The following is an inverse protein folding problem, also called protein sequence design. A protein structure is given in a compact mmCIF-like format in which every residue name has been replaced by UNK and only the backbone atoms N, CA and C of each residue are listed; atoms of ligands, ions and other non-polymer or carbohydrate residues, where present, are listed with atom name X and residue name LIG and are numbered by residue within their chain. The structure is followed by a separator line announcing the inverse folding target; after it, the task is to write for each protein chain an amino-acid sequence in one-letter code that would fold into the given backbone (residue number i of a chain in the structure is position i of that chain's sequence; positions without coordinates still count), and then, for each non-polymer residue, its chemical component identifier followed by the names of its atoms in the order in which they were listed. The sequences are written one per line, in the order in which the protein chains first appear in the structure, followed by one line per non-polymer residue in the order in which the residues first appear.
data_IF_961985326169
#
_entry.id   IF_961985326169
#
_cell.length_a   1.000
_cell.length_b   1.000
_cell.length_c   1.000
_cell.angle_alpha   90.00
_cell.angle_beta   90.00
_cell.angle_gamma   90.00
#
_symmetry.space_group_name_H-M   'P 1'
#
loop_
_entity.id
_entity.type
_entity.pdbx_description
1 polymer ?
#
# COMPACT_ATOMS: atom_id res chain seq x y z
N UNK A 1 -43.56 -19.71 -3.71
CA UNK A 1 -43.69 -17.97 -4.04
C UNK A 1 -43.06 -17.33 -3.05
N UNK A 2 -42.55 -15.95 -3.55
CA UNK A 2 -41.68 -15.59 -2.53
C UNK A 2 -42.20 -15.11 -0.99
N UNK A 3 -43.69 -14.87 -1.24
CA UNK A 3 -44.36 -14.73 -0.41
C UNK A 3 -44.48 -16.03 1.13
N UNK A 4 -44.77 -17.51 0.39
CA UNK A 4 -44.56 -18.36 0.65
C UNK A 4 -43.52 -18.94 2.27
N UNK A 5 -42.14 -18.70 0.90
CA UNK A 5 -40.66 -18.69 1.71
C UNK A 5 -40.75 -17.44 3.02
N UNK A 6 -41.12 -16.16 2.87
CA UNK A 6 -41.19 -15.47 3.48
C UNK A 6 -42.30 -15.61 4.94
N UNK A 7 -43.45 -16.63 4.78
CA UNK A 7 -44.23 -17.01 5.68
C UNK A 7 -43.38 -18.22 6.13
N UNK A 8 -42.80 -19.03 5.56
CA UNK A 8 -41.91 -20.11 6.33
C UNK A 8 -41.12 -19.37 7.23
N UNK A 9 -40.52 -18.75 6.70
CA UNK A 9 -39.28 -17.73 7.19
C UNK A 9 -39.77 -17.28 8.95
N UNK A 10 -40.13 -16.31 8.72
CA UNK A 10 -41.56 -15.80 10.04
C UNK A 10 -41.46 -17.15 10.86
N UNK A 11 -42.12 -18.38 10.53
CA UNK A 11 -42.61 -19.53 11.39
C UNK A 11 -41.47 -20.03 12.30
N UNK A 12 -40.43 -20.20 11.14
CA UNK A 12 -39.21 -20.10 11.38
C UNK A 12 -37.93 -19.51 12.13
N UNK A 13 -38.45 -17.99 12.99
CA UNK A 13 -37.52 -16.80 12.68
C UNK A 13 -36.16 -17.21 13.39
N UNK A 14 -36.14 -17.84 14.78
CA UNK A 14 -34.66 -18.16 15.00
C UNK A 14 -33.74 -19.02 13.84
N UNK A 15 -33.95 -19.38 13.03
CA UNK A 15 -33.29 -19.82 12.05
C UNK A 15 -32.56 -18.96 10.76
N UNK A 16 -33.19 -17.99 11.01
CA UNK A 16 -33.44 -16.93 9.74
C UNK A 16 -33.33 -15.37 9.97
N UNK A 17 -33.27 -15.67 11.38
CA UNK A 17 -33.15 -13.86 11.97
C UNK A 17 -31.54 -13.56 11.32
N UNK A 18 -32.08 -12.51 10.84
CA UNK A 18 -31.25 -10.93 10.23
C UNK A 18 -30.96 -9.44 10.87
N UNK A 19 -29.89 -9.04 11.15
CA UNK A 19 -29.97 -7.55 11.31
C UNK A 19 -30.57 -7.10 10.36
N UNK A 20 -31.59 -5.77 10.45
CA UNK A 20 -31.84 -4.79 9.23
C UNK A 20 -31.00 -4.58 8.75
N UNK A 21 -30.78 -4.31 7.22
CA UNK A 21 -30.11 -3.49 6.49
C UNK A 21 -30.30 -2.22 5.74
N UNK A 22 -29.81 -2.06 4.86
CA UNK A 22 -29.57 -0.81 4.04
C UNK A 22 -29.41 -0.90 3.06
N UNK A 23 -29.52 -0.94 1.52
CA UNK A 23 -28.97 -0.65 0.75
C UNK A 23 -28.96 0.63 -0.12
N UNK A 24 -27.41 1.11 0.03
CA UNK A 24 -27.23 2.55 -0.66
C UNK A 24 -26.49 2.12 -1.85
N UNK A 25 -26.48 2.86 -2.91
CA UNK A 25 -26.02 3.44 -4.01
C UNK A 25 -25.50 4.79 -4.10
N UNK A 26 -24.29 5.07 -4.65
CA UNK A 26 -23.61 5.97 -4.69
C UNK A 26 -22.85 6.84 -6.00
N UNK A 27 -22.97 8.00 -5.75
CA UNK A 27 -22.01 8.85 -6.81
C UNK A 27 -20.62 9.48 -6.08
N UNK A 28 -19.42 8.79 -6.59
CA UNK A 28 -18.37 9.44 -6.00
C UNK A 28 -17.93 10.63 -7.07
N UNK A 29 -17.60 11.55 -6.67
CA UNK A 29 -17.25 12.99 -7.35
C UNK A 29 -15.64 13.17 -6.15
N UNK A 30 -14.77 12.64 -7.09
CA UNK A 30 -13.61 12.81 -6.88
C UNK A 30 -13.12 14.05 -6.69
N UNK A 31 -11.97 14.16 -5.53
CA UNK A 31 -11.43 15.27 -5.20
C UNK A 31 -9.79 15.10 -5.76
N UNK A 32 -9.60 15.30 -7.16
CA UNK A 32 -8.10 14.69 -7.79
C UNK A 32 -7.68 16.04 -8.43
N UNK A 33 -6.31 16.28 -8.41
CA UNK A 33 -5.86 17.47 -9.10
C UNK A 33 -6.13 17.51 -10.61
N UNK A 34 -6.85 18.87 -11.08
CA UNK A 34 -6.50 18.98 -12.30
C UNK A 34 -5.33 18.90 -13.68
N UNK A 35 -5.64 18.65 -14.52
CA UNK A 35 -4.20 18.91 -15.94
C UNK A 35 -3.63 20.08 -15.60
N UNK A 36 -4.82 21.26 -15.29
CA UNK A 36 -4.23 22.67 -15.46
C UNK A 36 -3.05 22.88 -14.23
N UNK A 37 -3.57 21.84 -12.77
CA UNK A 37 -2.75 21.74 -11.77
C UNK A 37 -1.81 20.68 -11.76
N UNK A 38 -1.52 19.65 -12.31
CA UNK A 38 -0.83 18.99 -12.79
C UNK A 38 0.38 19.56 -13.88
N UNK A 39 -0.08 20.40 -14.62
CA UNK A 39 0.77 21.66 -15.15
C UNK A 39 1.68 22.72 -14.34
N UNK A 40 0.95 23.36 -13.49
CA UNK A 40 1.32 24.12 -12.85
C UNK A 40 2.29 23.84 -12.06
N UNK A 41 2.01 23.00 -11.34
CA UNK A 41 3.22 22.18 -10.22
C UNK A 41 4.31 21.59 -11.25
N UNK A 42 4.26 20.90 -11.99
CA UNK A 42 5.54 20.82 -13.40
C UNK A 42 6.26 21.94 -13.17
N UNK A 43 5.86 23.23 -13.60
CA UNK A 43 6.29 24.26 -14.28
C UNK A 43 6.67 24.91 -13.04
N UNK A 44 5.91 25.12 -12.26
CA UNK A 44 6.90 25.56 -10.96
C UNK A 44 8.14 24.81 -10.29
N UNK A 45 8.00 23.35 -10.40
CA UNK A 45 9.02 22.68 -9.78
C UNK A 45 10.46 22.94 -11.00
N UNK A 46 9.82 22.94 -12.49
CA UNK A 46 10.67 23.27 -13.64
C UNK A 46 11.68 24.72 -13.44
N UNK A 47 10.85 25.29 -12.95
CA UNK A 47 11.57 26.79 -12.41
C UNK A 47 12.51 26.62 -12.03
N UNK A 48 12.79 25.74 -10.79
CA UNK A 48 13.65 25.78 -9.56
C UNK A 48 14.80 24.82 -10.25
N UNK A 49 14.87 24.45 -11.54
CA UNK A 49 16.35 23.76 -11.72
C UNK A 49 17.53 25.27 -12.24
N UNK A 50 17.05 26.25 -12.69
CA UNK A 50 17.83 27.44 -12.95
C UNK A 50 17.33 28.45 -11.82
N UNK A 51 18.35 29.47 -11.63
CA UNK A 51 18.30 30.40 -10.66
C UNK A 51 17.38 31.36 -11.11
N UNK A 52 16.73 32.46 -10.64
CA UNK A 52 15.73 33.38 -11.00
C UNK A 52 16.75 34.94 -10.01
N UNK A 53 16.32 35.63 -10.78
CA UNK A 53 16.57 37.04 -10.32
C UNK A 53 15.37 37.84 -9.69
N UNK A 54 14.96 37.69 -8.53
CA UNK A 54 14.02 38.52 -7.57
C UNK A 54 14.19 39.64 -6.92
N UNK A 55 12.84 40.85 -7.61
CA UNK A 55 13.26 41.89 -6.83
C UNK A 55 12.49 42.26 -5.41
N UNK A 56 13.51 42.79 -4.80
CA UNK A 56 13.63 42.19 -3.23
C UNK A 56 12.96 43.54 -2.17
N UNK A 57 11.87 44.09 -2.34
CA UNK A 57 11.03 45.10 -1.96
C UNK A 57 11.77 45.89 -0.68
N UNK A 58 12.18 45.08 0.12
CA UNK A 58 12.77 45.40 1.45
C UNK A 58 14.10 46.29 1.52
N UNK A 59 15.09 45.59 0.54
CA UNK A 59 16.06 46.35 -0.41
C UNK A 59 16.17 47.52 -0.95
N UNK A 60 15.20 47.17 -1.78
CA UNK A 60 15.12 47.96 -3.47
C UNK A 60 16.35 46.99 -4.23
N UNK A 61 16.41 45.48 -4.18
CA UNK A 61 18.06 45.67 -5.31
C UNK A 61 17.06 44.30 -6.00
N UNK A 62 17.94 43.61 -6.85
CA UNK A 62 17.80 42.60 -7.06
C UNK A 62 18.24 41.41 -6.24
N UNK A 63 17.60 40.21 -5.87
CA UNK A 63 18.11 39.54 -5.06
C UNK A 63 18.30 38.05 -6.15
N UNK A 64 19.57 37.50 -6.34
CA UNK A 64 19.97 36.39 -7.36
C UNK A 64 19.37 35.00 -6.80
N UNK A 65 18.36 34.60 -6.42
CA UNK A 65 18.11 33.15 -5.88
C UNK A 65 18.89 31.70 -6.83
N UNK A 66 19.58 31.05 -6.51
CA UNK A 66 20.18 30.13 -6.55
C UNK A 66 19.39 28.63 -7.40
N UNK A 67 19.50 28.26 -8.76
CA UNK A 67 18.71 27.24 -8.71
C UNK A 67 19.24 25.93 -8.31
N UNK A 68 18.59 24.67 -8.43
CA UNK A 68 18.84 23.56 -8.14
C UNK A 68 19.93 22.84 -8.34
N UNK A 69 20.25 23.09 -9.80
CA UNK A 69 21.84 23.04 -10.90
C UNK A 69 23.07 23.49 -10.00
N UNK A 70 22.88 24.66 -9.41
CA UNK A 70 23.76 25.51 -9.26
C UNK A 70 23.78 26.24 -7.60
N UNK A 71 22.95 25.65 -6.86
CA UNK A 71 22.95 25.52 -5.35
C UNK A 71 23.53 24.70 -4.75
N UNK A 72 24.47 25.57 -3.71
CA UNK A 72 26.04 25.54 -2.89
C UNK A 72 25.53 24.33 -2.01
N UNK A 73 24.34 24.86 -1.32
CA UNK A 73 23.76 23.52 -0.25
C UNK A 73 22.53 22.68 -0.89
N UNK A 74 22.83 21.96 -1.28
CA UNK A 74 21.62 20.90 -2.04
C UNK A 74 20.53 20.56 -0.66
N UNK A 75 21.01 20.33 0.24
CA UNK A 75 20.00 19.69 1.45
C UNK A 75 19.49 21.32 2.01
N UNK A 76 19.92 22.20 2.63
CA UNK A 76 19.20 23.21 2.38
C UNK A 76 17.87 23.48 1.00
N UNK A 77 18.14 23.55 0.05
CA UNK A 77 17.62 23.62 -0.78
C UNK A 77 16.62 22.91 -1.24
N UNK A 78 16.71 21.50 -1.16
CA UNK A 78 15.88 20.58 -1.13
C UNK A 78 14.15 20.85 0.00
N UNK A 79 15.14 21.13 1.66
CA UNK A 79 14.33 21.29 2.50
C UNK A 79 13.22 22.48 2.36
N UNK A 80 14.01 23.81 1.53
CA UNK A 80 12.98 24.95 1.22
C UNK A 80 12.21 25.28 0.09
N UNK A 81 12.39 23.89 -0.37
CA UNK A 81 11.14 23.91 -1.61
C UNK A 81 10.61 22.37 -2.20
N UNK A 82 10.94 21.56 -1.33
CA UNK A 82 10.45 20.16 -1.28
C UNK A 82 9.10 20.38 -0.47
N UNK A 83 8.04 19.49 -0.49
CA UNK A 83 6.71 18.50 0.51
C UNK A 83 7.25 17.67 1.09
N UNK A 84 8.13 16.96 0.95
CA UNK A 84 9.54 16.01 1.31
C UNK A 84 10.56 16.31 2.04
N UNK A 85 10.67 16.32 2.91
CA UNK A 85 12.21 16.43 3.55
C UNK A 85 13.30 16.01 3.08
N UNK A 86 14.79 15.71 2.98
CA UNK A 86 15.70 15.29 2.46
C UNK A 86 16.29 14.24 3.33
N UNK A 87 16.07 13.15 2.45
CA UNK A 87 16.78 12.19 2.66
C UNK A 87 18.33 11.07 2.57
N UNK A 88 18.68 11.33 3.98
CA UNK A 88 20.03 10.69 3.23
C UNK A 88 20.65 9.26 2.79
N UNK A 89 19.61 8.69 2.73
CA UNK A 89 19.94 7.37 2.84
C UNK A 89 20.35 7.30 1.04
N UNK A 90 21.28 5.74 0.99
CA UNK A 90 21.40 5.64 -0.43
C UNK A 90 20.21 4.29 -0.67
N UNK A 91 19.97 4.29 -1.85
CA UNK A 91 18.76 3.79 -2.94
C UNK A 91 19.46 2.97 -3.57
N UNK A 92 19.05 1.39 -3.84
CA UNK A 92 19.28 0.81 -4.71
C UNK A 92 18.52 1.05 -5.93
N UNK A 93 19.16 0.65 -7.21
CA UNK A 93 18.22 1.13 -8.40
C UNK A 93 17.18 0.06 -8.33
N UNK A 94 16.93 -0.87 -7.88
CA UNK A 94 15.47 -1.88 -7.83
C UNK A 94 14.06 -0.85 -7.16
N UNK A 95 14.97 0.11 -6.20
CA UNK A 95 13.82 0.98 -5.06
C UNK A 95 13.65 2.34 -5.79
N UNK A 96 14.16 2.54 -6.87
CA UNK A 96 14.10 3.93 -7.89
C UNK A 96 12.86 3.79 -8.30
N UNK A 97 12.29 5.24 -8.81
CA UNK A 97 10.93 5.04 -9.12
C UNK A 97 11.16 4.14 -11.19
N UNK A 98 10.47 3.17 -10.97
CA UNK A 98 10.88 2.06 -12.18
C UNK A 98 10.69 3.06 -13.66
N UNK A 99 10.42 3.99 -14.11
CA UNK A 99 10.46 4.23 -15.13
C UNK A 99 11.48 5.16 -15.48
N UNK A 100 12.07 5.97 -14.75
CA UNK A 100 13.02 6.79 -14.43
C UNK A 100 14.57 6.31 -13.78
N UNK A 101 14.93 4.78 -13.41
CA UNK A 101 15.50 4.41 -12.32
C UNK A 101 17.09 4.26 -13.41
N UNK A 102 16.59 3.96 -14.48
CA UNK A 102 17.92 4.14 -15.28
C UNK A 102 18.71 5.23 -15.43
N UNK A 103 18.03 6.50 -15.57
CA UNK A 103 18.48 7.80 -15.63
C UNK A 103 19.29 8.03 -14.02
N UNK A 104 18.30 8.12 -12.88
CA UNK A 104 18.61 8.54 -11.73
C UNK A 104 19.51 7.42 -11.14
N UNK A 105 19.89 6.53 -11.78
CA UNK A 105 20.55 5.61 -11.20
C UNK A 105 22.07 5.53 -11.29
N UNK A 106 22.13 6.42 -13.38
CA UNK A 106 23.04 6.43 -13.73
C UNK A 106 23.72 7.96 -13.84
N UNK A 107 23.41 8.80 -13.04
CA UNK A 107 23.57 10.20 -12.39
C UNK A 107 24.84 10.67 -11.79
N UNK A 108 25.38 10.98 -13.01
CA UNK A 108 27.34 11.71 -12.01
C UNK A 108 27.23 12.67 -11.48
N UNK A 109 27.71 12.62 -10.09
CA UNK A 109 27.66 13.29 -8.79
C UNK A 109 27.39 14.93 -9.35
N UNK A 110 26.71 15.23 -8.80
CA UNK A 110 26.34 16.64 -9.13
C UNK A 110 25.51 16.98 -10.31
N UNK A 111 25.10 15.87 -11.33
CA UNK A 111 24.27 16.19 -12.23
C UNK A 111 22.83 15.82 -11.93
N UNK A 112 21.63 16.76 -12.45
CA UNK A 112 20.47 17.03 -12.19
C UNK A 112 19.54 16.39 -13.07
N UNK A 113 18.77 15.65 -12.72
CA UNK A 113 17.63 14.73 -13.64
C UNK A 113 16.28 15.37 -12.82
N UNK A 114 15.77 15.43 -14.05
CA UNK A 114 14.41 15.66 -13.96
C UNK A 114 13.57 17.15 -14.99
N UNK A 115 12.38 17.01 -15.00
CA UNK A 115 11.42 17.33 -14.14
C UNK A 115 10.67 15.61 -14.17
N UNK A 116 10.27 14.63 -13.17
CA UNK A 116 9.87 13.35 -13.66
C UNK A 116 8.19 12.65 -13.04
N UNK A 117 7.62 12.01 -12.79
CA UNK A 117 6.33 11.79 -11.85
C UNK A 117 6.61 10.72 -11.13
N UNK A 118 6.64 10.85 -10.07
CA UNK A 118 6.83 9.53 -8.99
C UNK A 118 5.48 9.57 -7.89
N UNK A 119 4.83 8.85 -7.89
CA UNK A 119 3.63 8.66 -7.41
C UNK A 119 2.59 9.81 -7.39
N UNK A 120 2.53 10.67 -6.35
CA UNK A 120 1.70 12.03 -7.06
C UNK A 120 2.45 13.40 -6.71
N UNK A 121 3.80 13.15 -7.22
CA UNK A 121 4.68 13.91 -6.81
C UNK A 121 5.16 14.44 -8.26
N UNK A 122 5.39 15.51 -8.56
CA UNK A 122 6.68 16.01 -9.64
C UNK A 122 8.27 16.16 -8.97
N UNK A 123 9.15 15.41 -9.20
CA UNK A 123 10.76 15.47 -8.76
C UNK A 123 11.33 15.89 -9.60
N UNK A 124 12.67 16.52 -9.35
CA UNK A 124 13.96 16.73 -9.97
C UNK A 124 14.79 16.23 -8.77
N UNK A 125 16.01 15.68 -8.85
CA UNK A 125 16.79 14.99 -8.41
C UNK A 125 18.05 15.64 -8.72
N UNK A 126 19.11 15.37 -7.89
CA UNK A 126 20.58 15.89 -7.71
C UNK A 126 21.42 14.73 -6.81
N UNK A 127 22.30 14.11 -8.02
CA UNK A 127 22.73 12.64 -7.27
C UNK A 127 24.16 13.64 -6.95
N UNK A 128 24.14 13.21 -4.73
CA UNK A 128 25.33 13.33 -4.27
C UNK A 128 26.50 11.99 -4.40
N UNK A 129 26.50 11.31 -4.87
CA UNK A 129 27.10 10.38 -4.82
C UNK A 129 26.42 8.79 -5.01
N UNK A 130 27.86 7.45 -4.84
CA UNK A 130 27.20 6.55 -4.66
C UNK A 130 28.14 5.63 -3.49
N UNK A 131 27.53 4.54 -3.24
CA UNK A 131 27.63 3.79 -2.21
C UNK A 131 27.79 2.15 -2.65
N UNK A 132 29.26 1.22 -2.51
CA UNK A 132 29.23 0.30 -2.59
C UNK A 132 28.37 -0.51 -1.93
N UNK A 133 27.75 -1.98 -2.28
CA UNK A 133 26.89 -2.83 -1.18
C UNK A 133 25.93 -2.14 -0.31
N UNK A 134 25.28 -1.23 -0.82
CA UNK A 134 24.07 -0.60 0.57
C UNK A 134 23.22 -1.49 0.29
N UNK A 135 23.01 -2.78 -0.25
CA UNK A 135 21.99 -3.82 0.36
C UNK A 135 23.25 -5.32 -0.11
N UNK A 136 22.54 -6.41 0.68
CA UNK A 136 23.79 -7.80 0.18
C UNK A 136 22.34 -8.91 0.13
N UNK A 137 22.85 -9.86 -0.64
CA UNK A 137 22.10 -11.16 -0.54
C UNK A 137 22.46 -11.99 -0.22
N UNK A 138 22.44 -13.03 0.63
CA UNK A 138 23.27 -14.15 1.67
C UNK A 138 22.08 -15.43 1.12
N UNK A 139 22.45 -16.42 1.68
CA UNK A 139 21.99 -17.86 1.87
C UNK A 139 22.63 -17.97 3.17
N UNK A 140 21.91 -18.88 3.89
CA UNK A 140 22.38 -19.89 5.27
C UNK A 140 21.93 -20.91 5.72
N UNK A 141 22.75 -21.50 6.26
CA UNK A 141 22.48 -22.79 6.86
C UNK A 141 22.32 -22.83 8.58
N UNK A 142 21.55 -22.82 9.19
CA UNK A 142 21.31 -22.94 10.60
C UNK A 142 21.20 -23.96 11.18
N UNK A 143 22.35 -23.71 12.30
CA UNK A 143 22.49 -25.21 13.37
C UNK A 143 22.19 -24.91 14.51
N UNK A 144 20.94 -24.79 14.97
CA UNK A 144 20.73 -24.67 16.36
C UNK A 144 21.17 -25.61 17.06
N UNK A 145 21.02 -25.09 18.73
CA UNK A 145 20.91 -26.06 19.94
C UNK A 145 20.36 -25.56 21.00
N UNK A 146 20.39 -26.20 22.27
CA UNK A 146 19.45 -26.27 23.44
C UNK A 146 19.90 -24.77 23.89
N UNK A 147 18.58 -24.03 23.72
CA UNK A 147 19.01 -22.63 24.75
C UNK A 147 19.25 -21.53 23.74
N UNK A 148 18.69 -22.14 22.26
CA UNK A 148 19.01 -21.07 21.14
C UNK A 148 17.34 -20.57 21.05
N UNK A 149 17.34 -19.19 20.38
CA UNK A 149 16.08 -18.51 20.03
C UNK A 149 15.13 -19.32 19.21
N UNK A 150 15.57 -20.54 18.47
CA UNK A 150 15.04 -20.94 17.51
C UNK A 150 13.73 -21.97 17.96
N UNK A 151 12.34 -21.83 17.63
CA UNK A 151 11.21 -22.19 18.23
C UNK A 151 10.96 -23.79 17.95
N UNK A 152 11.27 -24.13 16.98
CA UNK A 152 11.27 -25.71 16.00
C UNK A 152 12.43 -26.34 15.66
N UNK A 153 13.21 -26.94 16.45
CA UNK A 153 14.63 -27.05 16.54
C UNK A 153 14.40 -28.72 16.13
N UNK A 154 14.94 -29.39 14.72
CA UNK A 154 14.98 -30.97 13.86
C UNK A 154 15.34 -31.22 14.39
N UNK A 155 16.75 -30.87 15.30
CA UNK A 155 17.17 -32.22 16.61
C UNK A 155 17.98 -31.71 18.00
N UNK A 156 17.61 -32.35 18.92
CA UNK A 156 18.34 -31.69 19.89
C UNK A 156 19.63 -31.99 20.41
N UNK A 157 20.27 -30.64 20.33
CA UNK A 157 21.99 -30.67 20.08
C UNK A 157 22.33 -30.18 21.34
N UNK A 158 23.49 -30.41 21.59
CA UNK A 158 24.63 -29.42 22.40
C UNK A 158 24.85 -28.68 21.72
N UNK A 159 25.92 -27.55 22.49
CA UNK A 159 26.04 -26.15 21.75
C UNK A 159 27.41 -26.53 20.83
N UNK A 160 28.00 -27.77 21.14
CA UNK A 160 29.37 -28.35 20.78
C UNK A 160 29.10 -29.59 19.82
N UNK A 161 28.30 -30.16 19.54
CA UNK A 161 27.16 -30.92 18.83
C UNK A 161 26.63 -30.01 17.57
N UNK A 162 26.42 -29.32 17.85
CA UNK A 162 25.89 -27.95 16.75
C UNK A 162 27.34 -27.50 16.18
N UNK A 163 28.16 -27.23 16.59
CA UNK A 163 29.12 -26.34 16.20
C UNK A 163 30.01 -27.89 15.37
N UNK A 164 30.35 -28.36 15.62
CA UNK A 164 30.88 -29.79 15.03
C UNK A 164 30.08 -29.99 13.97
N UNK A 165 28.68 -29.97 13.46
CA UNK A 165 27.96 -29.98 12.95
C UNK A 165 28.10 -29.17 11.75
N UNK A 166 27.87 -28.06 12.24
CA UNK A 166 28.47 -26.22 11.22
C UNK A 166 29.76 -26.41 10.74
N UNK A 167 30.55 -26.94 11.44
CA UNK A 167 31.98 -26.89 10.51
C UNK A 167 32.21 -27.99 9.81
N UNK A 168 31.44 -29.27 9.95
CA UNK A 168 31.45 -30.12 8.73
C UNK A 168 30.69 -29.66 7.70
N UNK A 169 29.78 -29.23 7.97
CA UNK A 169 28.93 -28.38 6.63
C UNK A 169 29.78 -27.88 5.76
N UNK A 170 30.40 -26.35 6.90
CA UNK A 170 31.21 -25.28 6.10
C UNK A 170 32.28 -26.07 5.21
N UNK A 171 33.18 -27.46 5.82
CA UNK A 171 33.98 -28.27 4.98
C UNK A 171 33.42 -28.65 3.56
N UNK A 172 32.48 -29.24 3.99
CA UNK A 172 31.54 -29.37 2.50
C UNK A 172 31.20 -28.45 1.61
N UNK A 173 30.32 -27.87 2.26
CA UNK A 173 30.15 -26.19 0.91
C UNK A 173 31.77 -25.50 0.32
N UNK A 174 32.48 -25.57 1.07
CA UNK A 174 33.81 -25.20 1.00
C UNK A 174 34.95 -26.44 -0.28
N UNK A 175 34.12 -27.52 -0.25
CA UNK A 175 34.60 -28.52 -0.72
C UNK A 175 34.58 -28.38 -2.25
N UNK A 176 32.77 -27.99 -2.00
CA UNK A 176 31.39 -28.42 -3.31
C UNK A 176 30.67 -27.19 -3.07
N UNK A 177 30.92 -26.18 -3.50
CA UNK A 177 30.05 -24.97 -3.63
C UNK A 177 28.52 -25.18 -4.05
N UNK A 178 28.59 -25.95 -4.72
CA UNK A 178 27.00 -26.35 -5.20
C UNK A 178 26.49 -27.46 -4.48
N UNK A 179 26.39 -27.77 -3.29
CA UNK A 179 25.96 -28.89 -2.38
C UNK A 179 25.46 -28.13 -1.31
N UNK A 180 25.55 -26.19 -1.44
CA UNK A 180 25.18 -25.23 -0.56
C UNK A 180 23.30 -25.84 -0.11
N UNK A 181 23.12 -25.91 -1.54
CA UNK A 181 21.15 -25.41 -1.50
C UNK A 181 20.91 -27.08 -0.69
N UNK A 182 21.41 -28.11 -1.22
CA UNK A 182 20.74 -29.40 -0.69
C UNK A 182 21.12 -29.44 0.68
N UNK A 183 22.79 -28.73 1.14
CA UNK A 183 22.82 -28.82 2.52
C UNK A 183 21.66 -28.14 3.23
N UNK A 184 21.12 -26.67 3.24
CA UNK A 184 19.89 -26.13 3.00
C UNK A 184 19.04 -26.84 3.82
N UNK A 185 18.57 -27.45 2.58
CA UNK A 185 17.11 -28.51 2.71
C UNK A 185 17.63 -29.02 3.54
N UNK A 186 18.54 -29.61 3.51
CA UNK A 186 18.59 -30.96 4.56
C UNK A 186 18.74 -30.90 6.16
N UNK A 187 19.82 -29.92 6.21
CA UNK A 187 20.44 -29.81 7.73
C UNK A 187 20.45 -28.43 8.39
N UNK A 188 19.41 -27.34 7.49
CA UNK A 188 18.65 -25.93 8.13
C UNK A 188 17.93 -26.21 8.70
N UNK A 189 18.07 -25.62 10.20
CA UNK A 189 17.05 -25.25 11.30
C UNK A 189 16.14 -24.01 11.04
N UNK A 190 16.56 -23.42 9.97
CA UNK A 190 15.96 -21.86 9.22
C UNK A 190 14.63 -22.61 8.49
N UNK A 191 13.62 -21.64 8.78
CA UNK A 191 12.78 -21.82 7.57
C UNK A 191 13.00 -21.45 6.27
N UNK A 192 14.12 -20.18 6.01
CA UNK A 192 14.52 -20.13 4.36
C UNK A 192 15.12 -21.82 3.89
N UNK A 193 15.12 -22.74 4.68
CA UNK A 193 15.80 -24.03 4.12
C UNK A 193 15.27 -24.59 2.82
N UNK A 194 13.68 -24.31 3.10
CA UNK A 194 12.87 -24.69 1.74
C UNK A 194 13.30 -23.72 0.83
N UNK A 195 14.02 -22.62 0.68
CA UNK A 195 14.35 -21.95 -0.35
C UNK A 195 16.05 -22.17 -0.64
N UNK A 196 16.49 -23.13 -0.30
CA UNK A 196 18.16 -23.63 -0.07
C UNK A 196 18.38 -22.38 0.55
N UNK A 197 17.93 -21.83 1.72
CA UNK A 197 18.83 -20.91 2.83
C UNK A 197 18.49 -19.16 2.11
N UNK A 198 18.04 -19.18 1.49
CA UNK A 198 17.81 -17.80 0.41
C UNK A 198 17.48 -16.53 0.98
N UNK A 199 17.91 -15.98 1.59
CA UNK A 199 17.14 -14.89 2.85
C UNK A 199 16.91 -13.17 1.90
N UNK A 200 16.87 -13.12 0.53
CA UNK A 200 16.94 -12.09 -0.43
C UNK A 200 17.71 -10.91 0.17
N UNK A 201 17.22 -9.81 -0.58
CA UNK A 201 17.90 -8.80 -0.21
C UNK A 201 17.71 -7.88 1.32
N UNK A 202 18.58 -7.65 1.91
CA UNK A 202 18.61 -6.71 3.07
C UNK A 202 19.80 -5.53 3.11
N UNK A 203 19.02 -4.70 3.79
CA UNK A 203 20.13 -4.08 4.24
C UNK A 203 20.83 -4.20 5.58
N UNK A 204 22.04 -2.99 5.47
CA UNK A 204 22.55 -3.02 6.97
C UNK A 204 22.40 -2.77 8.19
N UNK A 205 22.04 -3.69 9.10
CA UNK A 205 21.28 -3.57 10.49
C UNK A 205 19.98 -4.09 10.40
N UNK A 206 19.40 -4.94 9.57
CA UNK A 206 18.21 -5.94 9.28
C UNK A 206 18.39 -7.26 10.10
N UNK A 207 19.92 -7.84 10.15
CA UNK A 207 20.54 -8.81 10.74
C UNK A 207 20.69 -9.00 12.00
N UNK A 208 20.93 -10.16 12.96
CA UNK A 208 21.52 -9.75 14.09
C UNK A 208 22.93 -9.23 13.76
N UNK A 209 23.88 -9.04 14.94
CA UNK A 209 24.98 -8.00 14.47
C UNK A 209 26.39 -8.78 14.05
N UNK A 210 26.13 -10.13 14.76
CA UNK A 210 27.43 -11.05 14.08
C UNK A 210 26.90 -11.29 12.86
N UNK A 211 26.03 -11.79 12.11
CA UNK A 211 25.90 -12.09 10.92
C UNK A 211 25.49 -10.46 9.77
N UNK A 212 24.93 -9.43 10.45
CA UNK A 212 25.72 -8.43 9.86
C UNK A 212 26.38 -8.11 9.12
N UNK A 213 27.60 -8.39 10.47
CA UNK A 213 29.10 -7.88 10.02
C UNK A 213 29.74 -8.35 8.98
N UNK A 214 29.66 -10.15 8.84
CA UNK A 214 29.78 -11.10 8.24
C UNK A 214 29.87 -10.65 6.34
N UNK A 215 28.46 -10.29 6.66
CA UNK A 215 27.96 -10.21 5.15
C UNK A 215 28.16 -8.81 4.78
N UNK A 216 28.25 -7.91 5.04
CA UNK A 216 28.43 -6.55 4.78
C UNK A 216 29.80 -5.93 4.76
N UNK A 217 31.07 -6.82 5.62
CA UNK A 217 32.06 -6.78 5.79
C UNK A 217 33.35 -7.77 4.62
N UNK A 218 32.63 -8.78 4.07
CA UNK A 218 33.36 -9.20 3.27
C UNK A 218 32.85 -9.30 1.74
N UNK A 219 33.18 -9.95 0.70
CA UNK A 219 32.64 -9.92 -0.87
C UNK A 219 31.92 -11.04 -0.82
N UNK A 220 31.57 -11.06 -1.96
CA UNK A 220 30.25 -12.17 -2.62
C UNK A 220 31.21 -13.33 -3.13
N UNK A 221 30.34 -14.42 -2.73
CA UNK A 221 31.30 -15.72 -2.76
C UNK A 221 31.40 -16.15 -1.37
N UNK A 222 31.76 -15.39 -0.93
CA UNK A 222 33.14 -15.20 0.38
C UNK A 222 31.48 -16.05 1.21
N UNK A 223 32.33 -17.53 2.01
CA UNK A 223 31.31 -18.55 2.85
C UNK A 223 32.18 -18.57 4.18
N UNK A 224 31.03 -18.45 5.23
CA UNK A 224 32.13 -18.23 6.49
C UNK A 224 31.00 -18.99 7.51
N UNK A 225 31.78 -19.53 8.87
CA UNK A 225 30.60 -19.96 9.93
C UNK A 225 30.45 -18.33 11.13
N UNK A 226 29.07 -18.40 11.32
CA UNK A 226 28.94 -17.08 12.23
C UNK A 226 28.38 -17.86 13.34
N UNK A 227 28.73 -17.72 14.94
CA UNK A 227 27.28 -17.70 15.81
C UNK A 227 26.88 -16.40 16.59
N UNK A 228 25.95 -16.72 16.24
CA UNK A 228 24.52 -15.51 16.73
C UNK A 228 23.60 -16.51 18.06
N UNK A 229 22.65 -15.69 18.63
CA UNK A 229 21.53 -16.20 19.80
C UNK A 229 20.93 -17.10 19.17
N UNK A 230 20.72 -17.23 17.64
CA UNK A 230 20.17 -18.64 17.31
C UNK A 230 20.69 -19.52 17.06
N UNK A 231 22.21 -19.50 17.03
CA UNK A 231 22.86 -20.94 16.69
C UNK A 231 23.97 -20.49 15.78
N UNK A 232 24.46 -21.46 15.10
CA UNK A 232 25.47 -21.12 14.03
C UNK A 232 25.33 -21.53 12.78
N UNK A 233 25.58 -20.05 12.18
CA UNK A 233 25.46 -20.32 10.61
C UNK A 233 26.36 -19.69 9.30
N UNK A 234 26.21 -21.07 8.80
CA UNK A 234 27.14 -20.85 7.60
C UNK A 234 26.43 -20.33 7.04
N UNK A 235 26.88 -18.75 6.71
CA UNK A 235 26.46 -17.57 5.58
C UNK A 235 27.35 -17.62 3.88
N UNK A 236 26.64 -17.72 3.17
CA UNK A 236 27.14 -17.14 1.89
C UNK A 236 26.64 -16.13 1.41
N UNK A 237 27.90 -15.36 0.57
CA UNK A 237 27.38 -13.70 0.68
C UNK A 237 27.01 -14.23 -0.85
N UNK A 238 25.78 -13.74 -1.93
CA UNK A 238 25.90 -14.25 -3.25
C UNK A 238 25.72 -13.07 -4.02
N UNK A 239 25.07 -11.95 -3.41
CA UNK A 239 24.97 -10.64 -4.56
C UNK A 239 24.82 -9.48 -3.34
N UNK A 240 25.32 -8.49 -3.83
CA UNK A 240 25.43 -6.85 -3.00
C UNK A 240 24.94 -5.66 -4.58
N UNK A 241 24.24 -4.63 -3.54
CA UNK A 241 23.94 -3.79 -4.77
C UNK A 241 24.25 -2.51 -4.24
N UNK A 242 24.77 -2.05 -4.86
CA UNK A 242 25.10 -0.76 -4.95
C UNK A 242 23.87 0.55 -5.07
N UNK A 243 24.34 1.63 -4.17
CA UNK A 243 23.09 2.35 -4.52
C UNK A 243 23.75 3.84 -4.54
N UNK A 244 22.80 4.53 -4.73
CA UNK A 244 22.79 5.91 -5.51
C UNK A 244 22.34 7.23 -4.26
N UNK A 245 22.96 7.78 -3.64
CA UNK A 245 22.24 8.86 -3.00
C UNK A 245 21.68 10.37 -3.22
N UNK A 246 20.72 10.59 -3.63
CA UNK A 246 19.56 11.52 -4.17
C UNK A 246 19.21 12.83 -3.17
N UNK A 247 19.49 14.15 -3.92
CA UNK A 247 18.75 14.86 -3.00
C UNK A 247 17.59 15.33 -4.28
N UNK A 248 16.29 15.07 -3.48
CA UNK A 248 15.18 15.14 -4.57
C UNK A 248 14.56 16.66 -3.78
N UNK A 249 13.60 17.44 -5.01
CA UNK A 249 12.56 18.18 -4.40
C UNK A 249 11.59 17.56 -4.96
N UNK A 250 10.32 17.34 -4.80
CA UNK A 250 9.57 16.69 -4.45
C UNK A 250 8.37 17.79 -4.32
N UNK A 251 7.40 17.72 -5.20
CA UNK A 251 6.22 19.00 -5.05
C UNK A 251 4.96 17.85 -4.87
N UNK A 252 3.99 18.01 -4.41
CA UNK A 252 2.65 17.11 -4.30
C UNK A 252 1.78 18.06 -5.56
N UNK A 253 1.25 16.97 -6.39
CA UNK A 253 0.04 17.53 -6.83
C UNK A 253 -1.40 17.03 -6.56
N UNK A 254 -1.75 18.49 -6.07
CA UNK A 254 -3.24 18.33 -5.54
C UNK A 254 -4.55 19.27 -5.97
N UNK A 255 -5.38 19.29 -6.14
CA UNK A 255 -6.74 19.89 -6.49
C UNK A 255 -6.49 21.41 -5.85
N UNK A 256 -5.83 22.36 -6.70
CA UNK A 256 -5.81 23.54 -6.56
C UNK A 256 -7.48 24.48 -6.36
N UNK A 257 -7.70 25.14 -5.21
CA UNK A 257 -8.61 25.94 -4.53
C UNK A 257 -9.77 25.98 -5.64
N UNK A 258 -9.54 26.87 -7.12
CA UNK A 258 -10.03 26.62 -8.20
C UNK A 258 -10.76 25.60 -8.67
N UNK A 259 -10.07 24.06 -8.43
CA UNK A 259 -10.06 22.58 -9.32
C UNK A 259 -11.26 22.68 -7.83
N UNK A 260 -11.04 22.48 -6.44
CA UNK A 260 -11.70 21.96 -5.42
C UNK A 260 -13.20 22.49 -5.49
N UNK A 261 -13.45 24.23 -5.87
CA UNK A 261 -14.43 25.39 -6.06
C UNK A 261 -15.45 24.44 -6.98
N UNK A 262 -14.73 24.14 -8.30
CA UNK A 262 -15.47 23.41 -9.74
C UNK A 262 -16.07 21.81 -8.46
N UNK A 263 -14.94 21.35 -8.15
CA UNK A 263 -15.52 19.95 -7.64
C UNK A 263 -16.42 19.83 -6.20
N UNK A 264 -16.68 20.86 -5.99
CA UNK A 264 -17.64 21.21 -5.12
C UNK A 264 -19.07 21.63 -5.75
N UNK A 265 -18.52 22.30 -6.94
CA UNK A 265 -19.93 22.56 -7.52
C UNK A 265 -20.92 22.07 -8.42
N UNK A 266 -19.49 21.30 -9.25
CA UNK A 266 -20.42 19.60 -9.44
C UNK A 266 -21.25 18.97 -8.24
N UNK A 267 -20.43 18.70 -7.56
CA UNK A 267 -20.86 17.77 -6.25
C UNK A 267 -22.28 18.40 -5.91
N UNK A 268 -22.84 19.33 -5.63
CA UNK A 268 -23.94 20.40 -5.25
C UNK A 268 -24.99 19.94 -6.32
N UNK A 269 -24.17 20.02 -7.30
CA UNK A 269 -25.01 20.51 -8.87
C UNK A 269 -26.08 19.10 -8.45
N UNK A 270 -24.96 18.00 -8.50
CA UNK A 270 -25.28 16.54 -8.60
C UNK A 270 -26.27 16.36 -7.35
N UNK A 271 -26.27 16.47 -6.47
CA UNK A 271 -26.90 16.67 -5.79
C UNK A 271 -28.46 16.79 -5.24
N UNK A 272 -28.66 18.30 -5.88
CA UNK A 272 -29.60 19.38 -6.24
C UNK A 272 -30.45 18.00 -7.37
N UNK A 273 -29.85 18.03 -8.17
CA UNK A 273 -30.64 17.23 -9.55
C UNK A 273 -30.86 15.90 -9.10
N UNK A 274 -30.23 15.40 -8.33
CA UNK A 274 -30.59 14.09 -7.85
C UNK A 274 -31.99 13.65 -6.72
N UNK A 275 -32.10 15.07 -6.42
CA UNK A 275 -33.20 15.38 -5.57
C UNK A 275 -34.73 15.26 -6.27
N UNK A 276 -34.65 16.49 -7.11
CA UNK A 276 -35.72 16.95 -8.09
C UNK A 276 -35.57 15.95 -9.12
N UNK A 277 -35.06 15.14 -9.57
CA UNK A 277 -35.37 14.17 -10.77
C UNK A 277 -35.23 13.03 -9.86
N UNK A 278 -35.24 11.62 -11.15
CA UNK A 278 -34.32 10.24 -10.84
C UNK A 278 -32.50 10.64 -10.67
N UNK A 279 -32.11 9.54 -9.93
CA UNK A 279 -31.07 9.67 -9.50
C UNK A 279 -30.06 9.07 -10.99
N UNK A 280 -30.56 8.02 -11.43
CA UNK A 280 -29.79 7.48 -12.27
C UNK A 280 -30.40 8.20 -14.01
N UNK A 281 -30.81 9.30 -14.10
CA UNK A 281 -31.26 10.30 -14.96
C UNK A 281 -30.03 11.20 -14.66
N UNK A 282 -29.92 11.87 -13.48
CA UNK A 282 -28.82 12.79 -13.19
C UNK A 282 -27.68 11.95 -13.44
N UNK A 283 -27.08 11.55 -13.07
CA UNK A 283 -25.77 10.75 -13.21
C UNK A 283 -25.97 10.59 -14.48
N UNK A 284 -26.36 9.83 -15.62
CA UNK A 284 -26.42 9.97 -16.93
C UNK A 284 -26.33 11.34 -17.61
N UNK A 285 -26.73 12.08 -17.10
CA UNK A 285 -26.91 13.73 -17.69
C UNK A 285 -25.41 14.17 -18.06
N UNK A 286 -24.85 14.04 -15.91
CA UNK A 286 -23.63 14.60 -15.64
C UNK A 286 -22.40 13.65 -16.32
N UNK A 287 -22.72 12.89 -17.11
CA UNK A 287 -21.87 11.30 -17.34
C UNK A 287 -20.75 10.79 -15.82
N UNK A 288 -22.11 11.15 -15.37
CA UNK A 288 -21.24 10.03 -13.71
C UNK A 288 -21.31 8.64 -13.17
N UNK A 289 -20.72 8.11 -12.80
CA UNK A 289 -21.01 6.53 -12.78
C UNK A 289 -21.72 6.30 -11.59
N UNK A 290 -22.63 5.72 -11.52
CA UNK A 290 -22.80 5.20 -10.07
C UNK A 290 -22.10 4.16 -9.58
N UNK A 291 -21.76 3.45 -8.47
CA UNK A 291 -21.20 2.89 -8.16
C UNK A 291 -22.07 1.88 -7.51
N UNK A 292 -21.92 0.49 -7.63
CA UNK A 292 -22.54 -0.60 -7.48
C UNK A 292 -22.67 -0.52 -5.68
N UNK A 293 -24.50 -0.72 -5.68
CA UNK A 293 -24.90 -0.78 -3.89
C UNK A 293 -24.20 -1.75 -3.18
N UNK A 294 -24.30 -0.81 -1.81
CA UNK A 294 -23.77 -1.47 -0.83
C UNK A 294 -24.64 -1.69 0.06
N UNK A 295 -24.82 -3.07 0.41
CA UNK A 295 -25.56 -3.57 1.99
C UNK A 295 -25.02 -3.27 3.38
N UNK A 296 -25.42 -2.23 4.15
CA UNK A 296 -25.57 -1.79 5.18
C UNK A 296 -26.37 -2.44 6.13
N UNK A 297 -25.32 -2.32 7.44
CA UNK A 297 -26.52 -3.06 9.17
C UNK A 297 -25.87 -1.30 10.16
N UNK A 298 -26.66 -1.23 11.24
CA UNK A 298 -26.92 -0.34 11.94
C UNK A 298 -25.60 0.15 12.67
N UNK A 299 -24.64 -1.21 12.91
CA UNK A 299 -23.60 -0.94 13.59
C UNK A 299 -22.20 -1.16 12.40
N UNK A 300 -22.47 -0.82 11.49
CA UNK A 300 -21.33 -1.35 10.43
C UNK A 300 -20.22 0.26 10.67
N UNK A 301 -19.24 -0.14 10.87
CA UNK A 301 -18.18 0.94 10.86
C UNK A 301 -17.74 1.62 8.95
N UNK A 302 -17.78 -0.04 8.18
CA UNK A 302 -17.26 0.33 6.87
C UNK A 302 -18.64 0.58 5.73
N UNK A 303 -18.71 1.18 4.90
CA UNK A 303 -19.17 1.43 3.79
C UNK A 303 -18.58 1.10 2.69
N UNK A 304 -18.60 -0.25 2.15
CA UNK A 304 -18.11 -0.96 1.08
C UNK A 304 -16.77 -0.49 0.91
N UNK A 305 -16.46 -0.15 -0.64
CA UNK A 305 -14.74 0.26 -0.79
C UNK A 305 -14.59 1.50 -0.12
N UNK A 306 -15.06 2.01 0.12
CA UNK A 306 -15.17 3.66 0.56
C UNK A 306 -14.28 3.55 1.98
N UNK A 307 -14.42 2.57 2.74
CA UNK A 307 -13.40 1.97 3.92
C UNK A 307 -14.48 2.57 5.28
N UNK A 308 -13.88 3.22 6.52
CA UNK A 308 -14.44 3.50 7.08
C UNK A 308 -15.51 4.99 7.05
N UNK A 309 -16.59 4.65 6.84
CA UNK A 309 -17.75 5.72 6.70
C UNK A 309 -18.54 5.89 7.57
N UNK A 310 -18.91 5.92 8.69
CA UNK A 310 -19.74 5.56 9.47
C UNK A 310 -20.86 7.02 9.21
N UNK A 311 -20.61 7.65 9.04
CA UNK A 311 -21.34 9.14 8.72
C UNK A 311 -22.73 8.31 7.87
N UNK A 312 -22.14 7.72 6.57
CA UNK A 312 -22.91 7.31 5.75
C UNK A 312 -23.68 6.22 5.88
N UNK A 313 -23.10 5.03 6.92
CA UNK A 313 -24.45 4.27 7.38
C UNK A 313 -25.36 5.00 8.83
N UNK A 314 -24.72 6.20 9.62
CA UNK A 314 -25.67 6.43 10.47
C UNK A 314 -26.57 7.19 9.85
N UNK A 315 -26.67 7.67 8.46
CA UNK A 315 -27.73 8.32 7.80
C UNK A 315 -28.59 7.39 7.32
N UNK A 316 -28.13 6.51 6.74
CA UNK A 316 -28.64 5.42 5.94
C UNK A 316 -30.01 4.64 7.03
N UNK A 317 -30.08 5.09 8.38
CA UNK A 317 -30.67 4.58 9.53
C UNK A 317 -31.55 5.77 10.56
N UNK A 318 -30.82 6.70 9.82
CA UNK A 318 -31.67 8.36 10.94
C UNK A 318 -33.32 7.77 10.58
N UNK A 319 -33.87 7.76 11.68
CA UNK A 319 -35.29 7.95 12.00
C UNK A 319 -35.83 8.78 11.23
N UNK A 320 -36.92 7.60 10.06
CA UNK A 320 -37.86 8.48 9.47
C UNK A 320 -37.42 8.63 7.91
N UNK A 321 -35.91 8.28 7.96
CA UNK A 321 -35.89 8.17 6.12
C UNK A 321 -36.30 7.42 5.26
N UNK A 322 -36.40 7.39 4.19
CA UNK A 322 -37.50 7.02 2.92
C UNK A 322 -36.76 6.27 1.97
N UNK A 323 -37.11 5.36 1.38
CA UNK A 323 -36.10 5.14 -0.18
C UNK A 323 -36.34 6.32 -0.93
N UNK A 324 -35.36 6.40 -1.23
CA UNK A 324 -34.97 7.79 -2.41
C UNK A 324 -34.50 8.67 -1.83
N UNK A 325 -34.46 8.88 -0.53
CA UNK A 325 -33.52 9.98 0.27
C UNK A 325 -31.65 9.99 -0.18
N UNK A 326 -31.53 11.13 -0.63
CA UNK A 326 -30.21 11.84 -1.59
C UNK A 326 -29.49 12.37 -0.21
N UNK A 327 -28.11 12.23 -0.05
CA UNK A 327 -27.06 13.27 0.90
C UNK A 327 -26.15 12.99 0.43
N UNK A 328 -25.23 14.00 0.12
CA UNK A 328 -23.88 14.85 0.18
C UNK A 328 -23.03 14.13 1.28
N UNK A 329 -22.32 13.43 0.97
CA UNK A 329 -20.97 13.12 2.41
C UNK A 329 -19.40 14.21 1.80
N UNK A 330 -18.86 14.71 2.17
CA UNK A 330 -17.39 14.83 1.97
C UNK A 330 -16.57 13.94 2.77
N UNK A 331 -15.97 12.79 2.23
CA UNK A 331 -14.59 11.77 2.64
C UNK A 331 -13.32 12.39 2.12
N UNK A 332 -12.84 12.88 3.21
CA UNK A 332 -11.33 13.31 3.19
C UNK A 332 -10.51 12.38 2.50
N UNK A 333 -9.64 13.09 1.81
CA UNK A 333 -8.88 12.83 0.60
C UNK A 333 -9.67 11.60 -0.53
N UNK A 334 -10.81 11.63 -0.53
CA UNK A 334 -11.36 10.88 -1.44
C UNK A 334 -12.25 11.52 -2.36
N UNK A 335 -12.88 12.91 -1.40
CA UNK A 335 -14.07 13.62 -2.01
C UNK A 335 -15.56 13.78 -2.35
N UNK A 336 -16.59 13.79 -2.70
CA UNK A 336 -17.93 14.11 -2.45
C UNK A 336 -18.63 13.02 -2.91
N UNK A 337 -19.47 11.93 -1.81
CA UNK A 337 -20.20 10.77 -2.19
C UNK A 337 -21.06 11.56 -2.10
N UNK A 338 -22.03 11.12 -3.22
CA UNK A 338 -23.46 11.86 -3.17
C UNK A 338 -24.20 10.14 -3.31
N UNK A 339 -25.14 9.94 -1.94
CA UNK A 339 -25.36 8.74 -1.26
C UNK A 339 -27.13 8.79 -1.64
N UNK A 340 -27.58 8.13 -2.07
CA UNK A 340 -29.17 7.33 -2.53
C UNK A 340 -29.34 6.31 -1.38
N UNK A 341 -30.65 6.36 -0.68
CA UNK A 341 -30.81 4.86 0.03
C UNK A 341 -31.57 4.33 -0.80
N UNK A 342 -31.48 2.98 -1.22
CA UNK A 342 -32.18 2.29 -2.72
C UNK A 342 -32.46 1.45 -1.69
N UNK A 343 -33.05 0.82 -1.03
CA UNK A 343 -33.77 -0.08 0.14
C UNK A 343 -33.55 0.02 1.39
N UNK A 344 -34.90 -0.54 2.03
CA UNK A 344 -35.05 -0.60 3.49
C UNK A 344 -35.46 -1.57 3.65
N UNK A 345 -34.63 -2.75 4.19
CA UNK A 345 -34.98 -4.01 4.78
C UNK A 345 -34.87 -4.26 5.93
N UNK A 346 -36.17 -3.70 6.79
CA UNK A 346 -36.38 -4.04 8.11
C UNK A 346 -37.45 -5.14 9.07
N UNK A 347 -36.80 -6.54 7.77
CA UNK A 347 -37.77 -7.45 8.41
C UNK A 347 -37.67 -8.78 8.95
N UNK A 348 -35.63 -8.22 9.66
CA UNK A 348 -35.27 -9.30 10.26
C UNK A 348 -35.04 -10.53 10.57
N UNK A 349 -34.91 -10.84 8.86
CA UNK A 349 -34.89 -12.25 8.24
C UNK A 349 -33.87 -12.11 7.26
N UNK A 350 -33.43 -13.13 6.68
CA UNK A 350 -32.51 -13.09 5.72
C UNK A 350 -33.51 -13.32 4.63
N UNK A 351 -32.06 -12.49 3.04
CA UNK A 351 -32.59 -12.14 1.87
C UNK A 351 -33.57 -13.40 1.40
N UNK A 352 -34.64 -13.70 0.73
CA UNK A 352 -35.38 -14.69 0.24
C UNK A 352 -34.37 -15.30 -1.45
N UNK A 353 -33.23 -14.46 -1.49
CA UNK A 353 -32.63 -15.09 -2.82
C UNK A 353 -31.56 -16.07 -2.02
N UNK A 354 -31.42 -15.63 -0.74
CA UNK A 354 -29.65 -16.61 -0.08
C UNK A 354 -30.19 -17.78 0.12
N UNK A 355 -31.64 -17.70 0.96
CA UNK A 355 -32.64 -18.94 1.26
C UNK A 355 -33.43 -20.24 -0.02
N UNK A 356 -33.76 -19.12 -0.52
CA UNK A 356 -34.60 -19.81 -2.00
C UNK A 356 -34.28 -21.45 -2.11
N UNK A 357 -32.92 -21.52 -2.43
CA UNK A 357 -32.51 -23.03 -2.90
C UNK A 357 -32.50 -24.12 -1.99
N UNK A 358 -32.77 -23.59 -0.59
CA UNK A 358 -33.28 -24.57 0.39
C UNK A 358 -34.49 -24.74 1.08
N UNK A 359 -35.23 -23.54 0.92
CA UNK A 359 -36.52 -23.26 1.40
C UNK A 359 -37.55 -23.88 0.24
N UNK A 360 -37.09 -23.54 -1.19
CA UNK A 360 -38.25 -23.81 -1.92
C UNK A 360 -38.47 -24.99 -1.88
N UNK A 361 -37.18 -26.41 -2.47
CA UNK A 361 -37.58 -27.89 -2.21
C UNK A 361 -38.27 -28.09 -0.88
N UNK A 362 -38.21 -27.15 0.43
CA UNK A 362 -38.83 -27.95 1.66
C UNK A 362 -40.40 -28.02 1.62
N UNK A 363 -40.64 -26.37 0.89
CA UNK A 363 -42.17 -26.26 0.93
C UNK A 363 -43.06 -27.28 -0.45
N UNK A 364 -41.85 -27.41 -1.41
CA UNK A 364 -42.58 -28.31 -2.65
C UNK A 364 -42.74 -29.53 -1.90
N UNK A 365 -41.94 -30.14 -0.90
CA UNK A 365 -42.69 -31.40 -0.52
C UNK A 365 -43.55 -31.57 0.40
N UNK A 366 -43.38 -30.14 1.48
CA UNK A 366 -44.80 -30.23 1.97
C UNK A 366 -45.92 -30.05 1.45
N UNK A 367 -46.22 -29.42 0.21
CA UNK A 367 -47.33 -29.68 -0.54
C UNK A 367 -48.02 -30.66 -0.97
N UNK A 368 -46.64 -31.35 -1.38
CA UNK A 368 -46.73 -32.82 -2.19
C UNK A 368 -47.51 -33.77 -1.20
N UNK A 369 -46.71 -33.59 0.37
CA UNK A 369 -47.57 -34.45 1.51
C UNK A 369 -48.92 -34.27 1.95
N UNK A 370 -49.48 -32.65 1.12
CA UNK A 370 -50.75 -32.37 1.81
C UNK A 370 -52.03 -32.77 0.44
N UNK A 371 -51.36 -33.47 -0.74
CA UNK A 371 -51.85 -33.70 -1.65
C UNK A 371 -52.28 -35.38 -1.78
N UNK A 372 -51.11 -35.95 -0.78
CA UNK A 372 -51.61 -37.52 -0.72
C UNK A 372 -52.77 -37.57 0.79
#
# INVERSE_FOLDING_TARGET
TDAEIVDFMKKNEKKYKADESREVEYVLIEDKASKEDESEVKNKITSLLSGSVVYNQATGKNDTLQGFRTATNTIDFVNSNSDVPYDSSYVAKKDLPAIDAEQLYNLAPGAVYGPYKFGSYYCISKSLGRKAGVNAKASHILISYQGTQVPNQKENRTKEEAKAKAESILAQVTANPDSFLMLAFTASDDSSSQQGGDLGYFGPNQMVKPFNDFVFNNSIGKVGLVETPFGFHIIKITDKQDGIRLATVAQKVEASEATSDKIFTEATKFEMDAIDKDFNKAAKEMKLTIAAPVTVKGMDEVFGPLGNQRTIVRWAFEDGIKVGAVKRFEVANVGHVIAKLKSIDDSGLVAVSVVRSYVEPILKNKKKAELI
#
